data_IF_252521793297
#
_entry.id   IF_252521793297
#
_cell.length_a   1.000
_cell.length_b   1.000
_cell.length_c   1.000
_cell.angle_alpha   90.00
_cell.angle_beta   90.00
_cell.angle_gamma   90.00
#
_symmetry.space_group_name_H-M   'P 1'
#
loop_
_entity.id
_entity.type
_entity.pdbx_description
1 polymer ?
#
# COMPACT_ATOMS: atom_id res chain seq x y z
N UNK A 1 11.56 21.43 -10.40
CA UNK A 1 11.18 20.64 -8.87
C UNK A 1 10.46 19.47 -8.96
N UNK A 2 10.15 18.84 -10.24
CA UNK A 2 9.61 17.58 -9.99
C UNK A 2 10.26 16.66 -10.02
N UNK A 3 11.45 16.30 -10.48
CA UNK A 3 12.06 15.21 -10.78
C UNK A 3 12.84 13.99 -9.39
N UNK A 4 13.20 14.97 -8.47
CA UNK A 4 13.94 14.20 -7.64
C UNK A 4 12.58 13.06 -6.57
N UNK A 5 11.34 13.45 -5.91
CA UNK A 5 10.49 12.91 -5.34
C UNK A 5 10.10 11.91 -6.20
N UNK A 6 9.76 12.12 -7.70
CA UNK A 6 9.29 10.95 -8.29
C UNK A 6 10.01 9.49 -8.78
N UNK A 7 11.63 9.80 -9.15
CA UNK A 7 12.35 9.00 -9.04
C UNK A 7 12.63 8.48 -7.56
N UNK A 8 12.32 9.10 -6.37
CA UNK A 8 12.49 7.91 -5.12
C UNK A 8 11.49 7.40 -5.24
N UNK A 9 10.27 7.78 -5.25
CA UNK A 9 9.10 7.02 -5.46
C UNK A 9 9.22 5.94 -6.27
N UNK A 10 9.93 6.04 -7.36
CA UNK A 10 9.89 4.73 -8.20
C UNK A 10 11.43 4.00 -7.92
N UNK A 11 11.74 3.94 -7.12
CA UNK A 11 12.80 3.18 -6.30
C UNK A 11 12.25 2.52 -5.45
N UNK A 12 11.22 3.31 -4.67
CA UNK A 12 10.59 2.38 -3.60
C UNK A 12 9.72 1.73 -3.88
N UNK A 13 8.87 1.45 -5.04
CA UNK A 13 7.65 0.36 -5.45
C UNK A 13 9.02 -0.30 -5.79
N UNK A 14 9.99 -0.04 -6.68
CA UNK A 14 11.09 -1.22 -6.94
C UNK A 14 11.44 -2.70 -6.30
N UNK A 15 11.87 -1.88 -4.85
CA UNK A 15 11.95 -2.50 -3.31
C UNK A 15 10.98 -2.99 -2.99
N UNK A 16 9.17 -2.55 -2.90
CA UNK A 16 8.44 -3.25 -2.90
C UNK A 16 8.26 -4.53 -3.49
N UNK A 17 8.07 -4.81 -4.67
CA UNK A 17 7.95 -5.49 -6.05
C UNK A 17 9.07 -6.93 -5.52
N UNK A 18 9.99 -6.10 -5.32
CA UNK A 18 11.14 -7.23 -4.76
C UNK A 18 10.86 -8.11 -3.37
N UNK A 19 10.45 -6.97 -2.54
CA UNK A 19 10.31 -8.10 -1.20
C UNK A 19 8.97 -8.89 -1.74
N UNK A 20 7.82 -8.38 -1.74
CA UNK A 20 6.83 -8.85 -2.52
C UNK A 20 7.07 -10.57 -3.69
N UNK A 21 7.71 -10.62 -4.38
CA UNK A 21 8.10 -11.38 -5.12
C UNK A 21 9.00 -12.67 -4.26
N UNK A 22 9.90 -12.03 -3.60
CA UNK A 22 10.68 -12.74 -3.17
C UNK A 22 9.73 -14.13 -1.39
N UNK A 23 8.80 -13.20 -1.24
CA UNK A 23 7.97 -13.32 -0.26
C UNK A 23 6.84 -14.38 -0.57
N UNK A 24 5.80 -14.33 -1.63
CA UNK A 24 4.50 -14.98 -1.76
C UNK A 24 4.91 -15.48 -3.55
N UNK A 25 6.05 -15.20 -4.22
CA UNK A 25 6.67 -15.56 -5.62
C UNK A 25 5.57 -14.40 -6.52
N UNK A 26 5.35 -15.24 -7.86
CA UNK A 26 4.99 -14.59 -8.89
C UNK A 26 5.59 -13.50 -9.27
N UNK A 27 4.83 -12.66 -10.64
CA UNK A 27 5.37 -11.46 -10.68
C UNK A 27 4.55 -10.36 -10.27
N UNK A 28 5.12 -9.44 -9.64
CA UNK A 28 4.96 -8.21 -9.02
C UNK A 28 5.21 -7.06 -9.41
N UNK A 29 4.26 -6.16 -10.20
CA UNK A 29 4.47 -4.96 -11.47
C UNK A 29 4.20 -3.96 -10.69
N UNK A 30 4.84 -2.84 -10.93
CA UNK A 30 4.42 -1.15 -10.83
C UNK A 30 3.38 -1.02 -11.80
N UNK A 31 2.53 -0.19 -11.17
CA UNK A 31 1.57 0.66 -12.10
C UNK A 31 2.55 0.90 -13.43
N UNK A 32 1.91 1.12 -14.77
CA UNK A 32 2.46 1.72 -15.44
C UNK A 32 1.65 2.86 -15.27
N UNK A 33 3.02 4.16 -15.55
CA UNK A 33 2.49 5.78 -15.18
C UNK A 33 1.35 6.08 -16.03
N UNK A 34 0.20 6.50 -15.43
CA UNK A 34 -1.22 6.57 -16.00
C UNK A 34 -1.83 7.09 -17.25
N UNK A 35 -0.33 7.94 -17.90
CA UNK A 35 -0.87 8.13 -19.60
C UNK A 35 -0.79 7.03 -20.11
N UNK A 36 -0.11 6.03 -19.95
CA UNK A 36 -0.09 4.89 -21.16
C UNK A 36 -1.33 4.09 -21.06
N UNK A 37 -2.37 4.32 -19.88
CA UNK A 37 -3.46 3.08 -19.89
C UNK A 37 -4.94 3.93 -20.08
N UNK A 38 -4.64 5.16 -19.99
CA UNK A 38 -5.88 6.42 -20.19
C UNK A 38 -5.72 7.19 -21.44
N UNK A 39 -4.47 7.30 -21.53
CA UNK A 39 -3.91 8.48 -22.98
C UNK A 39 -3.98 7.23 -24.39
N UNK A 40 -5.68 8.15 -25.01
CA UNK A 40 -5.56 8.06 -26.27
C UNK A 40 -5.83 6.72 -26.99
N UNK A 41 -6.56 6.45 -28.20
CA UNK A 41 -7.08 5.01 -28.59
C UNK A 41 -7.67 3.85 -27.81
N UNK A 42 -7.05 3.64 -26.57
CA UNK A 42 -7.21 2.86 -25.73
C UNK A 42 -8.40 2.95 -24.56
N UNK A 43 -8.68 4.56 -24.23
CA UNK A 43 -10.08 5.07 -23.77
C UNK A 43 -11.35 4.07 -23.43
N UNK A 44 -11.61 3.67 -24.62
CA UNK A 44 -12.84 2.78 -25.23
C UNK A 44 -12.60 1.15 -24.87
N UNK A 45 -11.47 0.64 -23.66
CA UNK A 45 -11.38 -0.77 -23.20
C UNK A 45 -11.46 -0.85 -21.66
N UNK A 46 -12.27 0.44 -21.51
CA UNK A 46 -12.45 0.72 -19.72
C UNK A 46 -13.91 -0.09 -19.75
N UNK A 47 -14.58 -0.60 -20.61
CA UNK A 47 -15.77 -1.18 -20.53
C UNK A 47 -15.58 -2.78 -20.43
N UNK A 48 -14.51 -3.19 -20.36
CA UNK A 48 -13.75 -4.49 -20.76
C UNK A 48 -13.15 -5.03 -19.50
N UNK A 49 -12.36 -4.06 -18.56
CA UNK A 49 -11.84 -4.43 -17.62
C UNK A 49 -12.09 -4.74 -16.53
N UNK A 50 -11.82 -6.26 -15.42
CA UNK A 50 -12.45 -6.95 -14.71
C UNK A 50 -12.13 -5.63 -13.83
N UNK A 51 -12.99 -5.87 -12.33
CA UNK A 51 -13.09 -4.55 -11.24
C UNK A 51 -11.69 -5.01 -10.72
N UNK A 52 -10.84 -6.14 -10.37
CA UNK A 52 -9.54 -5.96 -10.17
C UNK A 52 -8.19 -5.62 -10.87
N UNK A 53 -9.01 -5.36 -12.53
CA UNK A 53 -7.83 -5.02 -13.06
C UNK A 53 -8.24 -3.52 -13.65
N UNK A 54 -9.31 -2.84 -12.91
CA UNK A 54 -9.19 -1.42 -12.33
C UNK A 54 -9.15 -0.93 -11.40
N UNK A 55 -8.87 -1.54 -9.97
CA UNK A 55 -8.09 -1.62 -8.80
C UNK A 55 -6.80 -1.45 -8.65
N UNK A 56 -6.36 -2.78 -9.60
CA UNK A 56 -4.94 -2.71 -9.99
C UNK A 56 -4.09 -1.50 -10.93
N UNK A 57 -4.74 -0.76 -11.92
CA UNK A 57 -4.85 0.26 -12.91
C UNK A 57 -4.29 1.32 -12.08
N UNK A 58 -5.26 1.40 -10.65
CA UNK A 58 -5.17 2.68 -9.62
C UNK A 58 -4.41 2.93 -8.47
N UNK A 59 -3.65 1.60 -7.78
CA UNK A 59 -2.80 1.30 -7.22
C UNK A 59 -1.34 1.28 -7.78
N UNK A 60 -0.14 1.62 -6.54
CA UNK A 60 0.99 2.12 -7.14
C UNK A 60 1.75 0.47 -7.44
N UNK A 61 1.33 -0.69 -7.21
CA UNK A 61 1.82 -2.36 -7.24
C UNK A 61 0.90 -2.97 -8.00
N UNK A 62 0.86 -3.60 -9.12
CA UNK A 62 -0.02 -5.04 -9.50
C UNK A 62 0.36 -5.82 -8.88
N UNK A 63 -0.46 -6.60 -8.28
CA UNK A 63 -0.16 -8.25 -8.08
C UNK A 63 -0.30 -9.35 -9.15
N UNK A 64 0.11 -10.42 -8.72
CA UNK A 64 -0.18 -11.63 -9.04
C UNK A 64 -1.87 -11.67 -10.07
N UNK A 65 -2.57 -12.37 -11.12
CA UNK A 65 -4.06 -12.64 -11.08
C UNK A 65 -4.55 -13.38 -10.26
N UNK A 66 -3.57 -14.03 -9.47
CA UNK A 66 -4.28 -15.09 -8.49
C UNK A 66 -4.04 -14.02 -7.07
N UNK A 67 -3.82 -13.16 -6.77
CA UNK A 67 -3.87 -12.86 -5.71
C UNK A 67 -4.70 -11.33 -5.83
N UNK A 68 -5.43 -11.14 -4.80
CA UNK A 68 -6.89 -9.66 -4.16
C UNK A 68 -5.93 -9.12 -3.55
N UNK A 69 -4.95 -8.04 -3.54
CA UNK A 69 -4.26 -7.11 -2.69
C UNK A 69 -4.42 -5.85 -3.38
N UNK A 70 -4.46 -4.48 -2.68
CA UNK A 70 -4.03 -3.41 -3.31
C UNK A 70 -2.99 -2.70 -2.24
N UNK A 71 -1.86 -2.57 -2.96
CA UNK A 71 -0.68 -1.79 -2.03
C UNK A 71 -0.20 -0.45 -2.82
N UNK A 72 -0.49 0.56 -1.36
CA UNK A 72 -0.06 1.49 -1.41
C UNK A 72 1.37 2.15 -1.39
N UNK A 73 1.99 2.78 -2.48
CA UNK A 73 3.46 3.17 -1.83
C UNK A 73 4.27 4.70 -1.31
N UNK A 74 4.41 4.71 -0.13
CA UNK A 74 4.83 6.31 -0.38
C UNK A 74 6.56 6.19 0.20
N UNK A 75 7.30 7.49 -0.16
CA UNK A 75 8.19 7.86 0.12
C UNK A 75 8.47 9.45 0.35
N UNK A 76 9.10 9.38 2.45
CA UNK A 76 8.80 11.18 2.51
C UNK A 76 10.38 11.01 3.44
N UNK A 77 10.39 11.84 3.45
CA UNK A 77 11.90 12.39 4.90
C UNK A 77 11.86 12.35 6.00
N UNK A 78 10.58 12.53 6.13
CA UNK A 78 9.64 12.18 8.18
C UNK A 78 8.31 12.11 8.03
N UNK A 79 8.14 11.99 9.61
CA UNK A 79 6.36 11.56 9.55
C UNK A 79 6.48 12.31 11.07
N UNK A 80 5.32 12.67 10.96
CA UNK A 80 5.53 13.45 12.41
C UNK A 80 4.85 12.32 13.49
N UNK A 81 5.91 11.43 13.81
CA UNK A 81 5.68 10.17 14.57
C UNK A 81 4.73 10.48 16.05
N UNK A 82 5.32 11.83 16.93
CA UNK A 82 4.49 12.50 17.88
C UNK A 82 3.24 12.73 18.31
N UNK A 83 2.75 12.58 16.75
CA UNK A 83 1.25 13.21 17.18
C UNK A 83 0.88 11.43 17.02
N UNK A 84 1.38 9.92 16.74
CA UNK A 84 0.68 8.59 17.08
C UNK A 84 0.84 8.91 18.31
N UNK A 85 1.46 9.44 19.48
CA UNK A 85 1.76 9.07 20.68
C UNK A 85 0.34 10.45 21.76
N UNK A 86 0.73 11.26 20.78
CA UNK A 86 -0.44 12.83 21.34
C UNK A 86 -1.83 12.41 20.98
N UNK A 87 -2.24 11.06 20.06
CA UNK A 87 -3.15 10.83 19.27
C UNK A 87 -4.19 12.17 18.86
N UNK A 88 -3.14 12.61 18.00
CA UNK A 88 -3.33 14.09 17.60
C UNK A 88 -3.80 13.72 15.47
N UNK A 89 -4.49 14.18 14.45
CA UNK A 89 -5.02 14.16 13.71
C UNK A 89 -3.65 14.44 13.01
N UNK A 90 -3.50 13.40 11.52
CA UNK A 90 -2.40 13.56 11.08
C UNK A 90 -2.95 13.61 9.66
N UNK A 91 -3.44 15.09 9.06
CA UNK A 91 -3.59 14.79 7.76
C UNK A 91 -2.83 14.48 6.81
N UNK A 92 -1.81 14.48 6.88
CA UNK A 92 -0.56 13.58 5.64
C UNK A 92 -0.99 12.20 5.45
N UNK A 93 -1.35 11.30 6.81
CA UNK A 93 -1.68 10.19 6.85
C UNK A 93 -3.30 9.83 6.22
N UNK A 94 -3.33 10.79 6.75
CA UNK A 94 -4.99 11.04 6.06
C UNK A 94 -5.44 10.86 4.50
N UNK A 95 -4.17 11.43 4.41
CA UNK A 95 -4.11 12.05 2.38
C UNK A 95 -4.13 10.50 2.05
N UNK A 96 -2.86 9.89 2.73
CA UNK A 96 -2.48 8.39 1.54
C UNK A 96 -3.08 7.47 2.24
N UNK A 97 -4.64 7.62 3.45
CA UNK A 97 -5.45 6.49 3.42
C UNK A 97 -6.53 7.03 2.33
N UNK A 98 -6.65 8.39 2.12
CA UNK A 98 -7.57 8.48 0.58
C UNK A 98 -7.46 7.85 -0.70
N UNK A 99 -6.10 8.09 -0.76
CA UNK A 99 -5.34 7.13 -1.83
C UNK A 99 -5.96 6.01 -1.83
N UNK A 100 -5.85 5.13 -0.78
CA UNK A 100 -5.62 3.95 -0.76
C UNK A 100 -7.30 3.56 -0.82
N UNK A 101 -8.35 4.32 0.00
CA UNK A 101 -9.66 4.07 -0.30
C UNK A 101 -9.98 4.46 -1.33
N UNK A 102 -9.59 5.00 -2.29
CA UNK A 102 -10.14 5.66 -3.60
C UNK A 102 -9.94 4.12 -4.65
N UNK A 103 -9.15 3.30 -4.61
CA UNK A 103 -9.03 2.03 -4.98
C UNK A 103 -9.29 0.45 -4.44
N UNK A 104 -9.60 0.45 -2.97
CA UNK A 104 -10.34 -0.73 -2.82
C UNK A 104 -12.25 -1.16 -2.32
N UNK A 105 -12.58 -1.67 -2.13
CA UNK A 105 -14.36 -1.97 -1.91
C UNK A 105 -13.75 -2.58 -0.51
N UNK A 106 -14.96 -2.75 0.30
CA UNK A 106 -14.85 -2.45 1.75
C UNK A 106 -14.17 -3.75 2.53
N UNK A 107 -14.30 -5.40 1.55
CA UNK A 107 -13.48 -6.49 2.02
C UNK A 107 -12.28 -6.50 1.89
N UNK A 108 -12.01 -5.51 0.60
CA UNK A 108 -10.43 -5.52 0.09
C UNK A 108 -9.23 -5.71 1.14
N UNK A 109 -8.57 -6.93 0.86
CA UNK A 109 -7.21 -6.68 1.81
C UNK A 109 -5.96 -5.68 1.30
N UNK A 110 -5.54 -4.53 1.94
CA UNK A 110 -4.62 -3.88 1.62
C UNK A 110 -3.49 -3.82 2.44
N UNK A 111 -2.67 -2.69 1.72
CA UNK A 111 -1.02 -2.42 2.83
C UNK A 111 -0.89 -0.82 2.18
N UNK A 112 -0.49 -0.18 3.18
CA UNK A 112 0.32 1.06 2.85
C UNK A 112 1.79 1.23 3.29
N UNK A 113 2.40 0.68 2.46
CA UNK A 113 3.89 1.12 2.26
C UNK A 113 4.91 1.60 2.29
N UNK A 114 5.00 2.32 3.71
CA UNK A 114 6.03 3.82 3.76
C UNK A 114 7.28 3.61 3.99
N UNK A 115 7.95 4.06 3.07
CA UNK A 115 9.34 4.22 3.24
C UNK A 115 9.82 6.02 3.95
N UNK A 116 10.12 5.98 4.76
CA UNK A 116 10.60 7.13 5.50
C UNK A 116 12.54 7.09 5.77
N UNK A 117 13.35 7.96 5.07
CA UNK A 117 14.13 8.33 5.11
C UNK A 117 15.24 7.94 6.20
N UNK A 118 16.15 7.55 6.22
CA UNK A 118 17.20 6.63 7.53
C UNK A 118 16.32 6.57 8.27
N UNK A 119 15.17 6.13 8.26
CA UNK A 119 14.20 5.58 9.24
C UNK A 119 13.60 4.26 9.17
N UNK A 120 13.79 3.65 7.88
CA UNK A 120 13.35 2.62 7.27
C UNK A 120 12.26 2.15 6.56
N UNK A 121 11.54 1.12 6.58
CA UNK A 121 10.14 0.87 5.74
C UNK A 121 8.92 0.76 7.03
N UNK A 122 7.97 1.16 6.75
CA UNK A 122 6.60 1.20 7.52
C UNK A 122 5.36 0.32 6.95
N UNK A 123 5.03 -0.47 7.16
CA UNK A 123 3.59 -1.09 6.77
C UNK A 123 2.35 -0.50 7.68
N UNK A 124 1.46 -0.33 6.79
CA UNK A 124 0.43 0.22 7.58
C UNK A 124 -1.37 -0.94 6.75
N UNK A 125 -1.64 -1.26 8.16
CA UNK A 125 -3.48 -2.05 7.62
C UNK A 125 -4.31 -1.49 8.62
N UNK A 126 -5.58 -1.72 8.28
CA UNK A 126 -6.88 -1.78 9.07
C UNK A 126 -6.51 -2.72 10.05
N UNK A 127 -6.82 -2.51 11.04
CA UNK A 127 -7.25 -3.43 12.85
C UNK A 127 -8.40 -4.69 12.53
N UNK A 128 -9.21 -4.42 11.49
CA UNK A 128 -10.14 -5.48 11.07
C UNK A 128 -9.17 -7.22 10.38
N UNK A 129 -8.11 -6.47 9.57
CA UNK A 129 -7.10 -7.46 8.82
C UNK A 129 -6.06 -8.40 10.71
N UNK A 130 -6.17 -8.05 11.84
CA UNK A 130 -5.93 -8.99 12.91
C UNK A 130 -6.29 -10.43 12.53
N UNK A 131 -5.71 -11.38 12.56
CA UNK A 131 -4.67 -11.04 14.18
C UNK A 131 -2.81 -11.30 13.13
N UNK A 132 -2.44 -10.38 13.39
CA UNK A 132 -0.65 -9.87 12.11
C UNK A 132 0.21 -10.22 13.42
N UNK A 133 1.16 -10.92 13.54
CA UNK A 133 2.40 -11.00 14.18
C UNK A 133 3.33 -9.78 14.22
N UNK A 134 3.85 -8.83 14.86
CA UNK A 134 4.26 -8.12 14.42
C UNK A 134 5.11 -7.21 16.18
N UNK A 135 6.72 -6.65 16.27
CA UNK A 135 7.18 -6.49 17.56
C UNK A 135 6.34 -5.16 17.97
N UNK A 136 6.75 -3.86 17.56
CA UNK A 136 6.11 -3.03 17.98
C UNK A 136 5.44 -2.19 17.03
N UNK A 137 4.00 -1.48 17.71
CA UNK A 137 3.71 -1.16 16.56
C UNK A 137 3.24 0.37 16.85
N UNK A 138 2.41 1.79 16.40
CA UNK A 138 1.63 2.10 17.09
C UNK A 138 0.10 2.63 16.31
N UNK A 139 -0.92 2.44 16.73
CA UNK A 139 -2.17 3.02 16.85
C UNK A 139 -2.31 4.62 16.22
N UNK A 140 -2.93 4.73 14.86
CA UNK A 140 -3.67 5.99 14.76
C UNK A 140 -5.25 5.26 14.29
N UNK A 141 -6.15 6.57 15.09
CA UNK A 141 -7.70 6.48 15.18
C UNK A 141 -7.38 7.79 14.14
N UNK A 142 -8.52 7.51 13.06
CA UNK A 142 -8.31 8.82 12.30
C UNK A 142 -10.21 9.29 12.32
N UNK A 143 -10.12 10.23 13.03
CA UNK A 143 -11.67 10.26 12.63
C UNK A 143 -12.41 11.00 11.66
N UNK A 144 -11.51 10.78 10.33
CA UNK A 144 -12.01 11.18 9.18
C UNK A 144 -12.45 9.56 8.34
N UNK A 145 -11.93 8.35 8.88
CA UNK A 145 -12.44 7.38 8.38
C UNK A 145 -12.99 6.49 9.11
N UNK A 146 -13.34 6.91 10.53
CA UNK A 146 -13.76 6.61 11.37
C UNK A 146 -13.21 5.31 12.09
N UNK A 147 -11.86 5.01 11.66
CA UNK A 147 -11.43 3.67 11.79
C UNK A 147 -9.84 3.55 12.15
N UNK A 148 -9.68 3.01 12.59
CA UNK A 148 -8.02 2.32 13.79
C UNK A 148 -7.35 1.47 12.68
N UNK A 149 -6.11 2.52 12.45
CA UNK A 149 -5.01 1.72 11.97
C UNK A 149 -3.55 1.21 12.86
N UNK A 150 -2.96 0.64 12.09
CA UNK A 150 -1.79 -0.38 12.64
C UNK A 150 -0.45 0.35 11.64
N UNK A 151 0.32 1.06 12.59
CA UNK A 151 1.67 1.31 11.84
C UNK A 151 2.42 0.07 12.51
N UNK A 152 3.06 -0.40 11.70
CA UNK A 152 4.31 -1.57 12.52
C UNK A 152 5.88 -1.45 11.22
N UNK A 153 6.58 -1.33 12.04
CA UNK A 153 8.43 -1.43 11.55
C UNK A 153 8.60 -2.65 10.40
N UNK A 154 9.18 -2.25 9.64
CA UNK A 154 10.11 -3.00 9.07
C UNK A 154 8.96 -4.68 8.12
N UNK A 155 8.89 -3.66 6.91
CA UNK A 155 7.80 -4.53 5.59
C UNK A 155 8.25 -5.83 5.84
N UNK A 156 9.49 -6.04 5.48
CA UNK A 156 9.87 -7.36 4.70
C UNK A 156 9.56 -8.60 5.57
N UNK A 157 10.14 -8.51 7.33
CA UNK A 157 9.84 -9.15 8.35
C UNK A 157 8.30 -9.35 8.53
N UNK A 158 7.40 -8.57 8.65
CA UNK A 158 6.39 -8.34 8.77
C UNK A 158 5.65 -9.46 8.02
N UNK A 159 5.91 -9.08 6.68
CA UNK A 159 5.47 -10.09 5.27
C UNK A 159 5.81 -11.46 5.44
N UNK A 160 7.18 -11.72 6.25
CA UNK A 160 7.75 -12.65 6.19
C UNK A 160 6.88 -13.77 7.17
N UNK A 161 7.21 -13.07 8.54
CA UNK A 161 6.39 -13.34 10.00
C UNK A 161 5.18 -13.43 9.45
N UNK A 162 4.17 -12.88 8.74
CA UNK A 162 2.68 -13.28 8.72
C UNK A 162 1.88 -13.93 7.40
N UNK A 163 3.20 -14.15 6.54
CA UNK A 163 3.36 -15.09 5.06
C UNK A 163 1.56 -15.76 4.75
N UNK A 164 1.92 -16.57 5.85
CA UNK A 164 0.71 -17.45 5.76
C UNK A 164 -0.56 -17.17 5.70
N UNK A 165 -0.84 -16.35 6.68
CA UNK A 165 -1.93 -15.34 7.27
C UNK A 165 -2.25 -14.98 6.16
N UNK A 166 -1.82 -13.79 5.54
CA UNK A 166 -1.42 -13.07 3.84
C UNK A 166 -2.04 -13.58 3.53
N UNK A 167 -1.42 -14.55 2.37
CA UNK A 167 -1.81 -15.71 1.37
C UNK A 167 -3.83 -16.24 1.61
N UNK A 168 -4.03 -16.16 2.87
CA UNK A 168 -5.81 -16.46 3.85
C UNK A 168 -6.00 -15.36 3.04
N UNK A 169 -6.03 -14.09 3.00
CA UNK A 169 -6.49 -12.70 2.89
C UNK A 169 -6.38 -12.56 1.36
N UNK A 170 -5.25 -13.15 0.54
CA UNK A 170 -5.19 -12.52 -0.96
C UNK A 170 -5.50 -13.59 -1.82
N UNK A 171 -5.41 -14.66 -1.58
CA UNK A 171 -5.61 -15.97 -2.70
C UNK A 171 -7.11 -15.92 -2.66
N UNK A 172 -7.96 -16.14 -3.70
CA UNK A 172 -9.02 -16.11 -4.79
C UNK A 172 -9.60 -17.54 -4.58
#
# INVERSE_FOLDING_TARGET
MAAKSKRKGKSGERVICKIFESTFGGSWQRVFSSGAFIGGANAVRKEFLSDGQIKNAKADIVPPDEFNIVIESKSYQDFPWHKLIQQDPILLLDAWLDEVFACIDEDDFWLLCVKIDYKGWFVLFDTKFEPFTYKNHAKYVSSKHSKTFIITASLENFLIENKNYILTLITK
#
